data_IF_318644397125
#
_entry.id   IF_318644397125
#
_cell.length_a   1.000
_cell.length_b   1.000
_cell.length_c   1.000
_cell.angle_alpha   90.00
_cell.angle_beta   90.00
_cell.angle_gamma   90.00
#
_symmetry.space_group_name_H-M   'P 1'
#
loop_
_entity.id
_entity.type
_entity.pdbx_description
1 polymer ?
#
# COMPACT_ATOMS: atom_id res chain seq x y z
N UNK A 1 3.93 3.25 -18.49
CA UNK A 1 5.28 2.90 -18.02
C UNK A 1 6.14 4.39 -17.92
N UNK A 2 6.21 4.68 -17.59
CA UNK A 2 7.42 6.03 -17.59
C UNK A 2 8.91 5.34 -17.86
N UNK A 3 9.57 6.18 -19.07
CA UNK A 3 10.47 6.01 -19.52
C UNK A 3 11.35 5.67 -18.57
N UNK A 4 12.15 5.87 -17.33
CA UNK A 4 13.13 5.81 -16.61
C UNK A 4 12.49 4.49 -15.46
N UNK A 5 11.38 4.01 -15.64
CA UNK A 5 11.02 2.71 -14.86
C UNK A 5 11.92 1.84 -15.45
N UNK A 6 11.43 1.76 -17.02
CA UNK A 6 11.66 1.24 -18.05
C UNK A 6 13.68 0.95 -18.13
N UNK A 7 14.27 2.01 -17.87
CA UNK A 7 15.70 2.22 -17.88
C UNK A 7 16.27 1.33 -16.04
N UNK A 8 15.33 1.19 -15.44
CA UNK A 8 16.10 0.56 -14.25
C UNK A 8 16.75 1.59 -13.36
N UNK A 9 16.24 3.23 -13.66
CA UNK A 9 16.71 4.12 -13.48
C UNK A 9 15.58 4.59 -11.51
N UNK A 10 15.07 3.93 -11.67
CA UNK A 10 14.19 4.15 -9.93
C UNK A 10 13.30 2.39 -9.86
N UNK A 11 13.59 2.57 -8.73
CA UNK A 11 12.79 0.72 -8.01
C UNK A 11 11.10 1.18 -8.37
N UNK A 12 10.85 0.14 -8.90
CA UNK A 12 9.17 0.42 -9.54
C UNK A 12 8.08 0.14 -8.28
N UNK A 13 8.78 0.05 -6.93
CA UNK A 13 7.81 0.08 -5.75
C UNK A 13 7.86 1.50 -5.23
N UNK A 14 8.89 2.16 -5.01
CA UNK A 14 9.22 3.53 -4.96
C UNK A 14 8.02 4.60 -6.00
N UNK A 15 7.80 4.02 -7.29
CA UNK A 15 6.89 4.78 -8.39
C UNK A 15 5.86 4.49 -7.95
N UNK A 16 5.23 2.90 -7.34
CA UNK A 16 4.15 3.09 -6.63
C UNK A 16 3.26 4.19 -5.63
N UNK A 17 4.43 3.86 -4.76
CA UNK A 17 4.40 4.70 -3.58
C UNK A 17 4.19 6.03 -3.98
N UNK A 18 4.92 6.68 -4.96
CA UNK A 18 4.97 7.83 -4.77
C UNK A 18 3.91 8.43 -5.88
N UNK A 19 3.63 7.56 -6.48
CA UNK A 19 2.29 7.73 -7.45
C UNK A 19 0.78 8.07 -6.83
N UNK A 20 0.70 6.66 -5.79
CA UNK A 20 -0.26 6.75 -4.84
C UNK A 20 -0.56 7.66 -3.98
N UNK A 21 0.70 8.37 -3.78
CA UNK A 21 0.96 9.47 -2.48
C UNK A 21 0.49 10.68 -3.47
N UNK A 22 0.65 11.02 -4.51
CA UNK A 22 0.43 12.20 -5.15
C UNK A 22 -1.52 12.27 -5.59
N UNK A 23 -1.61 10.84 -5.59
CA UNK A 23 -2.77 10.67 -6.33
C UNK A 23 -3.94 11.25 -4.98
N UNK A 24 -3.91 10.56 -3.71
CA UNK A 24 -5.11 10.63 -2.54
C UNK A 24 -4.56 12.22 -2.04
N UNK A 25 -3.21 13.01 -1.97
CA UNK A 25 -3.25 14.39 -2.08
C UNK A 25 -3.88 14.90 -2.92
N UNK A 26 -4.05 14.89 -4.04
CA UNK A 26 -5.02 15.20 -5.53
C UNK A 26 -6.57 15.48 -5.11
N UNK A 27 -6.94 14.18 -4.29
CA UNK A 27 -8.53 13.72 -4.09
C UNK A 27 -8.70 12.97 -5.92
N UNK A 28 -7.23 12.21 -5.79
CA UNK A 28 -7.54 11.35 -6.99
C UNK A 28 -7.67 9.46 -5.86
N UNK A 29 -8.22 8.24 -7.06
CA UNK A 29 -8.20 6.93 -6.06
C UNK A 29 -6.80 6.61 -7.01
N UNK A 30 -6.32 5.72 -5.73
CA UNK A 30 -5.14 4.98 -5.90
C UNK A 30 -4.81 4.16 -6.96
N UNK A 31 -4.04 4.01 -8.00
CA UNK A 31 -3.53 3.04 -8.47
C UNK A 31 -2.99 1.45 -8.41
N UNK A 32 -2.36 1.69 -7.03
CA UNK A 32 -1.35 0.42 -6.49
C UNK A 32 -2.05 0.02 -5.19
N UNK A 33 -2.44 1.33 -4.54
CA UNK A 33 -3.29 0.80 -3.48
C UNK A 33 -2.23 1.01 -2.15
N UNK A 34 -1.63 1.92 -1.80
CA UNK A 34 -0.06 1.21 -1.00
C UNK A 34 -0.27 2.36 -0.10
N UNK A 35 -1.50 3.35 0.19
CA UNK A 35 -2.12 5.07 0.92
C UNK A 35 -2.92 3.98 1.79
N UNK A 36 -2.72 3.04 3.38
CA UNK A 36 -3.42 2.72 3.88
C UNK A 36 -4.26 3.17 5.32
N UNK A 37 -5.16 2.86 5.70
CA UNK A 37 -6.11 3.65 6.66
C UNK A 37 -6.13 2.25 7.54
N UNK A 38 -6.19 2.14 8.65
CA UNK A 38 -7.18 1.29 9.55
C UNK A 38 -8.28 1.11 10.03
N UNK A 39 -9.03 0.24 9.63
CA UNK A 39 -10.83 -0.01 9.96
C UNK A 39 -11.14 -1.36 10.31
N UNK A 40 -11.97 -1.34 11.29
CA UNK A 40 -12.86 -2.31 11.83
C UNK A 40 -12.23 -2.50 13.41
N UNK A 41 -12.70 -2.99 14.11
CA UNK A 41 -12.72 -3.30 15.68
C UNK A 41 -11.17 -3.53 16.08
N UNK A 42 -10.46 -3.20 17.37
CA UNK A 42 -9.41 -3.04 17.97
C UNK A 42 -8.70 -1.92 17.44
N UNK A 43 -7.08 -2.49 16.91
CA UNK A 43 -6.07 -1.58 16.03
C UNK A 43 -6.80 -1.94 14.68
N UNK A 44 -7.82 -1.96 14.13
CA UNK A 44 -8.10 -2.36 12.85
C UNK A 44 -7.34 -3.05 11.98
N UNK A 45 -8.06 -3.37 11.02
CA UNK A 45 -6.99 -4.12 9.23
C UNK A 45 -6.61 -2.83 8.34
N UNK A 46 -5.38 -2.91 8.02
CA UNK A 46 -5.16 -2.29 6.72
C UNK A 46 -6.17 -2.63 5.68
N UNK A 47 -6.52 -1.21 5.00
CA UNK A 47 -7.48 -1.15 3.54
C UNK A 47 -6.89 0.09 3.24
N UNK A 48 -6.82 -0.06 1.95
CA UNK A 48 -6.67 1.09 1.08
C UNK A 48 -7.66 2.54 0.91
N UNK A 49 -6.95 3.63 1.02
CA UNK A 49 -8.20 4.47 1.45
C UNK A 49 -9.12 4.86 0.20
N UNK A 50 -8.21 4.88 -1.38
CA UNK A 50 -9.30 4.43 -2.27
C UNK A 50 -8.87 4.02 -3.27
N UNK A 51 -9.43 2.99 -4.09
CA UNK A 51 -8.88 2.22 -5.51
C UNK A 51 -9.62 2.87 -6.98
N UNK A 52 -8.92 3.21 -7.47
CA UNK A 52 -9.46 3.28 -9.17
C UNK A 52 -10.07 2.34 -9.61
N UNK A 53 -9.35 0.81 -9.65
CA UNK A 53 -10.37 -0.37 -10.01
C UNK A 53 -9.38 -1.60 -9.16
N UNK A 54 -10.27 -1.87 -8.36
CA UNK A 54 -10.06 -2.70 -7.32
C UNK A 54 -9.79 -4.39 -8.12
N UNK A 55 -10.82 -4.36 -8.85
CA UNK A 55 -10.55 -5.52 -10.13
C UNK A 55 -9.39 -6.01 -10.66
N UNK A 56 -8.42 -4.68 -11.17
CA UNK A 56 -7.35 -4.96 -11.70
C UNK A 56 -6.73 -4.36 -11.25
N UNK A 57 -6.38 -4.19 -9.87
CA UNK A 57 -5.10 -3.73 -9.26
C UNK A 57 -3.97 -4.55 -9.38
N UNK A 58 -4.48 -5.69 -9.06
CA UNK A 58 -3.14 -6.87 -9.39
C UNK A 58 -2.69 -6.90 -10.07
N UNK A 59 -3.10 -6.84 -11.62
CA UNK A 59 -2.61 -6.46 -12.70
C UNK A 59 -2.02 -5.67 -12.89
N UNK A 60 -2.18 -4.77 -12.47
CA UNK A 60 -1.24 -3.33 -12.29
C UNK A 60 -0.10 -3.70 -11.12
N UNK A 61 0.52 -3.93 -9.99
CA UNK A 61 0.96 -4.43 -9.76
C UNK A 61 1.89 -5.46 -10.17
N UNK A 62 1.47 -6.37 -10.01
CA UNK A 62 2.15 -7.36 -10.95
C UNK A 62 3.21 -6.88 -12.62
N UNK A 63 2.50 -6.06 -13.14
CA UNK A 63 2.76 -5.22 -14.36
C UNK A 63 4.50 -4.56 -13.85
N UNK A 64 4.52 -4.26 -12.46
CA UNK A 64 5.75 -3.49 -11.88
C UNK A 64 6.51 -4.66 -11.14
N UNK A 65 6.52 -5.66 -11.00
CA UNK A 65 6.97 -6.84 -10.05
C UNK A 65 6.41 -6.75 -8.47
N UNK A 66 5.22 -6.30 -8.46
CA UNK A 66 4.71 -6.11 -6.67
C UNK A 66 4.24 -7.29 -6.41
N UNK A 67 4.25 -7.86 -5.11
CA UNK A 67 2.83 -8.68 -4.61
C UNK A 67 1.44 -8.29 -4.72
N UNK A 68 0.46 -8.85 -5.16
CA UNK A 68 -0.69 -8.90 -4.91
C UNK A 68 -1.21 -7.82 -3.60
N UNK A 69 -2.34 -7.26 -3.60
CA UNK A 69 -2.60 -6.11 -2.75
C UNK A 69 -2.76 -7.03 -1.69
N UNK A 70 -3.61 -7.64 -1.51
CA UNK A 70 -4.36 -8.34 -0.25
C UNK A 70 -2.79 -8.98 0.56
N UNK A 71 -1.67 -9.71 0.11
CA UNK A 71 -0.32 -9.92 0.60
C UNK A 71 -0.04 -8.60 1.17
N UNK A 72 0.29 -7.41 0.36
CA UNK A 72 0.77 -5.71 1.07
C UNK A 72 -0.25 -5.61 2.10
N UNK A 73 -1.75 -6.02 2.52
CA UNK A 73 -2.18 -5.60 3.19
C UNK A 73 -2.52 -6.25 4.46
N UNK A 74 -2.20 -7.55 4.21
CA UNK A 74 -1.82 -8.64 5.53
C UNK A 74 -0.49 -7.99 5.72
N UNK A 75 0.41 -8.00 5.68
CA UNK A 75 1.53 -7.21 5.69
C UNK A 75 1.86 -5.99 6.75
N UNK A 76 0.91 -5.20 5.81
CA UNK A 76 0.84 -3.40 6.88
C UNK A 76 -0.08 -4.33 8.07
N UNK A 77 -1.03 -4.88 7.88
CA UNK A 77 -2.07 -4.91 9.12
C UNK A 77 -1.33 -5.71 10.69
N UNK A 78 0.26 -6.73 9.94
CA UNK A 78 0.92 -7.52 10.87
C UNK A 78 1.82 -6.35 11.59
N UNK A 79 2.56 -5.03 11.03
CA UNK A 79 3.32 -4.71 11.29
C UNK A 79 2.36 -3.16 12.25
N UNK A 80 1.12 -3.22 12.03
CA UNK A 80 0.98 -2.22 12.82
C UNK A 80 0.46 -2.58 13.76
N UNK A 81 -0.37 -3.86 13.97
CA UNK A 81 -0.33 -5.01 15.31
C UNK A 81 0.81 -4.78 16.03
N UNK A 82 1.93 -5.35 15.35
CA UNK A 82 3.19 -5.68 16.25
C UNK A 82 3.65 -4.17 17.15
N UNK A 83 3.79 -3.18 16.27
CA UNK A 83 4.08 -1.53 16.87
C UNK A 83 3.39 -1.12 17.56
N UNK A 84 1.93 -1.46 17.68
CA UNK A 84 0.91 -1.04 18.89
C UNK A 84 0.32 -1.99 19.68
N UNK A 85 1.19 -3.32 20.42
CA UNK A 85 1.29 -3.86 20.98
C UNK A 85 1.32 -3.45 22.32
N UNK A 86 0.77 -3.30 23.56
CA UNK A 86 1.50 -2.78 24.85
C UNK A 86 2.30 -3.50 25.06
N UNK A 87 3.26 -2.51 25.57
CA UNK A 87 4.81 -3.13 25.88
C UNK A 87 4.47 -3.49 27.64
N UNK A 88 4.96 -5.06 27.78
CA UNK A 88 5.02 -4.69 29.39
C UNK A 88 5.66 -4.60 30.06
N UNK A 89 5.14 -3.30 30.26
CA UNK A 89 5.82 -2.29 31.65
C UNK A 89 6.16 -3.12 32.66
N UNK A 90 7.37 -4.17 32.61
CA UNK A 90 7.69 -4.34 33.85
C UNK A 90 7.89 -3.70 35.35
N UNK A 91 6.82 -4.78 36.20
CA UNK A 91 6.89 -3.93 37.36
C UNK A 91 8.09 -3.30 38.14
#
# INVERSE_FOLDING_TARGET
MLPEVRKHNANPTNYAYLTDRVAINSGQPEEYGTQVVYEGAGLGKAVPKSLRDPQNVDKRRAAIGMEPLQSYLNMMTNMHEEMNKPRSVNP
#
